data_IF_449959419332
#
_entry.id   IF_449959419332
#
_cell.length_a   1.000
_cell.length_b   1.000
_cell.length_c   1.000
_cell.angle_alpha   90.00
_cell.angle_beta   90.00
_cell.angle_gamma   90.00
#
_symmetry.space_group_name_H-M   'P 1'
#
loop_
_entity.id
_entity.type
_entity.pdbx_description
1 polymer ?
#
# COMPACT_ATOMS: atom_id res chain seq x y z
N UNK A 1 -7.85 9.16 -29.46
CA UNK A 1 -8.74 8.09 -30.51
C UNK A 1 -10.14 8.84 -29.65
N UNK A 2 -11.33 8.97 -30.34
CA UNK A 2 -12.40 9.49 -30.10
C UNK A 2 -13.17 7.75 -29.71
N UNK A 3 -13.64 7.51 -28.51
CA UNK A 3 -15.08 6.02 -28.22
C UNK A 3 -15.72 6.52 -27.26
N UNK A 4 -16.86 6.74 -27.92
CA UNK A 4 -18.12 6.89 -27.28
C UNK A 4 -18.38 8.31 -26.47
N UNK A 5 -17.82 9.07 -27.49
CA UNK A 5 -17.83 10.57 -27.05
C UNK A 5 -16.73 10.73 -26.21
N UNK A 6 -16.11 9.84 -25.72
CA UNK A 6 -14.27 9.94 -24.67
C UNK A 6 -13.11 9.71 -25.22
N UNK A 7 -12.61 11.23 -25.50
CA UNK A 7 -10.95 11.23 -26.15
C UNK A 7 -10.43 10.21 -25.11
N UNK A 8 -9.87 8.89 -25.90
CA UNK A 8 -8.91 8.31 -25.34
C UNK A 8 -7.17 8.27 -25.68
N UNK A 9 -6.45 7.86 -25.15
CA UNK A 9 -5.14 8.61 -25.75
C UNK A 9 -4.57 6.76 -25.18
N UNK A 10 -3.54 6.46 -26.27
CA UNK A 10 -2.76 5.43 -25.95
C UNK A 10 -1.51 5.80 -25.74
N UNK A 11 -1.13 4.40 -25.03
CA UNK A 11 0.77 4.72 -24.88
C UNK A 11 1.53 3.10 -25.12
N UNK A 12 2.39 3.36 -25.50
CA UNK A 12 3.21 1.56 -25.21
C UNK A 12 4.74 2.03 -25.04
N UNK A 13 5.16 1.54 -24.42
CA UNK A 13 6.63 1.63 -23.34
C UNK A 13 7.46 0.03 -23.46
N UNK A 14 8.01 0.55 -24.50
CA UNK A 14 8.87 -0.80 -24.19
C UNK A 14 10.56 -0.72 -23.76
N UNK A 15 10.75 -1.61 -23.07
CA UNK A 15 11.86 -1.81 -21.68
C UNK A 15 12.80 -2.55 -21.90
N UNK A 16 13.78 -2.49 -22.26
CA UNK A 16 15.09 -3.91 -22.22
C UNK A 16 15.34 -3.66 -20.34
N UNK A 17 15.32 -4.40 -19.43
CA UNK A 17 15.94 -4.56 -18.16
C UNK A 17 17.20 -5.76 -18.26
N UNK A 18 18.45 -4.56 -18.47
CA UNK A 18 19.42 -6.02 -17.99
C UNK A 18 19.66 -6.25 -16.42
N UNK A 19 19.81 -7.13 -15.89
CA UNK A 19 20.13 -7.44 -14.75
C UNK A 19 21.32 -8.31 -14.90
N UNK A 20 22.14 -7.33 -13.90
CA UNK A 20 23.61 -7.95 -13.85
C UNK A 20 23.39 -8.84 -12.40
N UNK A 21 23.23 -9.89 -12.68
CA UNK A 21 24.08 -10.81 -11.35
C UNK A 21 25.42 -10.84 -11.43
N UNK A 22 26.20 -11.04 -10.26
CA UNK A 22 27.52 -10.78 -9.76
C UNK A 22 28.14 -11.98 -10.16
N UNK A 23 28.11 -12.40 -11.71
CA UNK A 23 28.86 -13.55 -12.38
C UNK A 23 28.47 -13.54 -13.85
N UNK A 24 29.36 -12.51 -14.56
CA UNK A 24 29.80 -12.62 -16.19
C UNK A 24 28.24 -13.02 -16.98
N UNK A 25 27.08 -13.20 -16.28
CA UNK A 25 25.82 -12.91 -17.14
C UNK A 25 24.95 -12.22 -17.08
N UNK A 26 24.84 -11.38 -17.97
CA UNK A 26 24.19 -10.28 -18.41
C UNK A 26 22.78 -11.14 -18.58
N UNK A 27 21.70 -10.88 -18.04
CA UNK A 27 20.18 -11.56 -18.63
C UNK A 27 19.57 -10.38 -18.71
N UNK A 28 19.06 -10.19 -19.84
CA UNK A 28 18.71 -9.03 -20.62
C UNK A 28 16.97 -9.43 -21.03
N UNK A 29 15.99 -8.98 -20.21
CA UNK A 29 14.68 -8.99 -20.67
C UNK A 29 14.30 -8.04 -20.84
N UNK A 30 12.92 -8.25 -22.40
CA UNK A 30 12.37 -7.19 -22.98
C UNK A 30 11.17 -7.43 -22.37
N UNK A 31 10.54 -6.29 -22.11
CA UNK A 31 9.08 -6.17 -22.07
C UNK A 31 8.17 -4.77 -22.62
N UNK A 32 6.99 -4.90 -22.78
CA UNK A 32 5.73 -3.93 -23.29
C UNK A 32 5.14 -3.53 -22.49
N UNK A 33 4.71 -2.57 -21.80
CA UNK A 33 3.60 -2.04 -21.42
C UNK A 33 2.88 -1.20 -22.04
N UNK A 34 1.20 -1.72 -22.46
CA UNK A 34 0.65 -0.81 -23.53
C UNK A 34 -0.70 -0.29 -22.55
N UNK A 35 -0.87 1.33 -22.18
CA UNK A 35 -1.93 1.53 -21.52
C UNK A 35 -2.98 2.71 -22.34
N UNK A 36 -4.15 2.39 -21.67
CA UNK A 36 -5.24 3.66 -22.27
C UNK A 36 -6.08 4.09 -21.15
N UNK A 37 -6.29 5.58 -21.70
CA UNK A 37 -6.47 6.22 -20.23
C UNK A 37 -7.23 7.62 -21.65
N UNK A 38 -8.02 8.16 -20.46
CA UNK A 38 -8.78 9.39 -20.95
C UNK A 38 -7.61 10.58 -20.32
N UNK A 39 -6.90 10.54 -19.53
CA UNK A 39 -5.95 11.60 -19.42
C UNK A 39 -5.56 12.07 -20.10
N UNK A 40 -5.27 13.57 -20.34
CA UNK A 40 -4.31 13.90 -21.92
C UNK A 40 -2.56 13.70 -21.16
N UNK A 41 -2.60 13.25 -23.07
CA UNK A 41 -0.91 12.87 -22.87
C UNK A 41 0.34 13.54 -23.87
N UNK A 42 0.92 14.05 -23.41
CA UNK A 42 1.84 14.76 -23.96
C UNK A 42 3.44 14.51 -24.03
N UNK A 43 4.50 14.73 -24.64
CA UNK A 43 5.84 14.43 -24.76
C UNK A 43 6.37 14.53 -22.99
N UNK A 44 5.70 15.75 -22.36
CA UNK A 44 6.21 16.05 -20.91
C UNK A 44 5.90 14.93 -19.44
N UNK A 45 4.45 14.41 -20.18
CA UNK A 45 3.87 13.23 -19.15
C UNK A 45 4.02 12.26 -19.56
N UNK A 46 4.58 11.58 -20.80
CA UNK A 46 4.42 10.19 -21.40
C UNK A 46 5.03 9.02 -20.14
N UNK A 47 6.27 9.38 -20.32
CA UNK A 47 7.24 8.64 -19.38
C UNK A 47 6.29 8.31 -17.50
N UNK A 48 5.93 9.67 -17.27
CA UNK A 48 5.31 9.61 -15.84
C UNK A 48 4.35 8.68 -16.27
N UNK A 49 3.28 8.87 -17.39
CA UNK A 49 1.91 8.18 -17.70
C UNK A 49 2.15 6.55 -17.45
N UNK A 50 3.05 5.98 -18.23
CA UNK A 50 3.34 4.43 -18.29
C UNK A 50 3.97 4.18 -17.05
N UNK A 51 4.81 5.04 -15.93
CA UNK A 51 5.29 4.52 -14.93
C UNK A 51 4.15 4.32 -13.80
N UNK A 52 2.75 5.18 -13.94
CA UNK A 52 1.35 5.22 -13.13
C UNK A 52 1.06 4.30 -13.32
N UNK A 53 1.00 3.84 -14.48
CA UNK A 53 0.44 2.74 -15.05
C UNK A 53 0.56 1.36 -14.35
N UNK A 54 1.86 1.42 -14.18
CA UNK A 54 2.61 0.24 -13.88
C UNK A 54 2.04 0.13 -12.39
N UNK A 55 1.76 1.15 -11.56
CA UNK A 55 1.59 1.31 -10.31
C UNK A 55 0.49 -0.02 -9.81
N UNK A 56 -0.52 -0.28 -10.40
CA UNK A 56 -1.84 -1.28 -10.62
C UNK A 56 -0.42 -3.01 -10.55
N UNK A 57 0.26 -2.89 -10.57
CA UNK A 57 1.27 -4.34 -10.40
C UNK A 57 1.57 -4.02 -8.91
N UNK A 58 2.10 -3.04 -8.63
CA UNK A 58 2.39 -3.10 -7.17
C UNK A 58 1.46 -3.05 -6.00
N UNK A 59 -0.01 -2.58 -6.41
CA UNK A 59 -0.83 -2.90 -5.61
C UNK A 59 -1.38 -4.34 -5.09
N UNK A 60 -1.40 -5.52 -6.84
CA UNK A 60 -1.31 -6.42 -6.82
C UNK A 60 -0.50 -7.48 -6.27
N UNK A 61 1.31 -7.30 -6.44
CA UNK A 61 1.70 -8.23 -5.87
C UNK A 61 2.58 -8.22 -5.05
N UNK A 62 2.38 -6.89 -4.11
CA UNK A 62 2.88 -5.88 -2.36
C UNK A 62 1.75 -6.51 -1.90
N UNK A 63 0.57 -5.74 -1.85
CA UNK A 63 -0.37 -5.60 -1.27
C UNK A 63 -1.29 -6.68 -1.07
N UNK A 64 -1.41 -7.63 -2.26
CA UNK A 64 -2.23 -8.69 -2.11
C UNK A 64 -1.47 -10.05 -1.11
N UNK A 65 0.12 -9.65 -1.97
CA UNK A 65 0.80 -10.50 -1.11
C UNK A 65 1.17 -10.66 0.52
N UNK A 66 1.23 -8.97 0.55
CA UNK A 66 1.18 -9.10 2.25
C UNK A 66 -0.46 -9.25 2.57
N UNK A 67 -1.24 -9.02 2.48
CA UNK A 67 -2.62 -9.75 2.61
C UNK A 67 -2.84 -11.12 2.87
N UNK A 68 -2.27 -11.80 1.84
CA UNK A 68 -1.89 -13.45 1.67
C UNK A 68 -1.41 -13.94 2.89
N UNK A 69 -0.19 -13.28 2.60
CA UNK A 69 0.69 -13.93 3.57
C UNK A 69 2.02 -12.98 4.55
N UNK A 70 1.40 -12.15 4.88
CA UNK A 70 1.70 -11.14 5.80
C UNK A 70 1.34 -11.13 7.13
N UNK A 71 0.69 -12.19 7.59
CA UNK A 71 -0.37 -12.74 9.33
C UNK A 71 -1.72 -12.00 8.66
N UNK A 72 -2.37 -11.42 7.82
CA UNK A 72 -3.58 -11.31 8.05
C UNK A 72 -4.58 -12.14 7.17
N UNK A 73 -3.98 -13.55 6.89
CA UNK A 73 -4.55 -15.05 6.36
C UNK A 73 -5.77 -14.30 5.61
N UNK A 74 -5.63 -13.38 4.57
CA UNK A 74 -6.91 -13.34 3.26
C UNK A 74 -7.29 -14.46 2.82
N UNK A 75 -6.79 -15.61 2.21
CA UNK A 75 -6.92 -16.54 1.94
C UNK A 75 -7.77 -17.79 2.64
N UNK A 76 -7.91 -17.53 4.36
CA UNK A 76 -8.43 -18.52 5.14
C UNK A 76 -10.05 -17.42 5.12
N UNK A 77 -10.65 -18.86 4.50
CA UNK A 77 -12.54 -18.71 4.89
C UNK A 77 -12.74 -18.61 6.25
N UNK A 78 -12.73 -17.19 6.93
CA UNK A 78 -13.35 -17.75 8.01
C UNK A 78 -14.78 -17.44 8.48
N UNK A 79 -15.32 -17.05 7.43
CA UNK A 79 -17.55 -16.98 6.99
C UNK A 79 -17.51 -18.13 6.23
N UNK A 80 -17.66 -19.25 6.35
CA UNK A 80 -18.31 -20.39 5.44
C UNK A 80 -19.62 -20.18 4.53
N UNK A 81 -20.34 -19.79 5.48
CA UNK A 81 -22.22 -19.84 5.43
C UNK A 81 -23.14 -18.35 4.91
N UNK A 82 -22.17 -17.63 5.67
CA UNK A 82 -22.62 -16.18 5.28
C UNK A 82 -22.04 -15.03 4.33
N UNK A 83 -22.46 -14.80 3.07
CA UNK A 83 -21.72 -13.58 2.10
C UNK A 83 -21.15 -12.28 2.62
N UNK A 84 -22.50 -12.08 4.08
CA UNK A 84 -22.36 -10.65 4.74
C UNK A 84 -21.49 -10.46 5.33
N UNK A 85 -21.34 -12.18 6.09
CA UNK A 85 -20.32 -11.98 6.92
C UNK A 85 -18.91 -11.67 6.26
N UNK A 86 -18.42 -12.95 5.71
CA UNK A 86 -17.50 -13.05 4.54
C UNK A 86 -16.74 -11.38 3.42
N UNK A 87 -18.00 -10.65 3.39
CA UNK A 87 -17.60 -8.93 3.27
C UNK A 87 -16.96 -8.03 4.05
N UNK A 88 -17.71 -8.28 5.47
CA UNK A 88 -17.75 -8.14 6.37
C UNK A 88 -16.14 -7.84 6.75
N UNK A 89 -15.41 -9.11 7.53
CA UNK A 89 -14.43 -9.50 7.47
C UNK A 89 -13.22 -8.79 6.67
N UNK A 90 -13.74 -9.00 5.25
CA UNK A 90 -12.34 -8.75 4.16
C UNK A 90 -12.51 -7.19 4.40
N UNK A 91 -13.46 -6.35 4.42
CA UNK A 91 -13.27 -4.65 4.88
C UNK A 91 -12.65 -4.29 6.14
N UNK A 92 -13.39 -5.22 6.84
CA UNK A 92 -12.06 -5.15 8.49
C UNK A 92 -10.42 -5.36 8.17
N UNK A 93 -10.69 -6.19 7.80
CA UNK A 93 -8.65 -6.60 7.48
C UNK A 93 -7.88 -5.45 6.17
N UNK A 94 -8.81 -4.67 5.32
CA UNK A 94 -8.78 -3.67 4.57
C UNK A 94 -8.49 -2.45 5.26
N UNK A 95 -9.68 -2.38 6.19
CA UNK A 95 -8.73 -0.93 6.93
C UNK A 95 -7.73 -1.37 8.20
N UNK A 96 -7.88 -2.30 8.68
CA UNK A 96 -6.69 -3.27 9.41
C UNK A 96 -4.89 -2.54 8.94
N UNK A 97 -5.23 -3.20 7.48
CA UNK A 97 -4.27 -3.04 7.07
C UNK A 97 -3.88 -1.45 6.33
N UNK A 98 -4.61 -1.14 5.97
CA UNK A 98 -4.42 0.81 6.20
C UNK A 98 -4.04 1.21 6.89
N UNK A 99 -4.45 1.09 8.01
CA UNK A 99 -4.08 1.70 9.42
C UNK A 99 -3.11 1.55 9.66
N UNK A 100 -2.42 0.60 9.51
CA UNK A 100 -1.11 -0.40 10.01
C UNK A 100 0.18 0.26 8.77
N UNK A 101 -0.15 0.38 7.55
CA UNK A 101 0.74 0.55 6.42
C UNK A 101 0.64 2.27 7.13
N UNK A 102 -0.56 3.18 7.11
CA UNK A 102 0.23 4.76 7.93
C UNK A 102 0.74 4.97 8.82
N UNK A 103 0.66 4.06 9.90
CA UNK A 103 1.45 3.72 10.78
C UNK A 103 3.18 3.76 11.11
N UNK A 104 2.99 2.35 10.07
CA UNK A 104 4.50 2.12 9.97
C UNK A 104 5.01 3.12 8.92
N UNK A 105 4.75 3.85 8.11
CA UNK A 105 5.28 4.80 7.31
C UNK A 105 5.27 6.06 7.46
N UNK A 106 4.92 6.30 8.96
CA UNK A 106 4.93 7.58 9.76
C UNK A 106 6.34 7.81 9.59
N UNK A 107 6.69 8.99 9.71
CA UNK A 107 8.19 9.30 9.96
C UNK A 107 7.85 9.34 11.73
N UNK A 108 7.03 10.05 12.18
CA UNK A 108 7.08 9.85 14.04
C UNK A 108 7.62 8.37 14.41
N UNK A 109 6.56 7.39 13.42
CA UNK A 109 6.36 5.88 14.02
C UNK A 109 7.73 5.02 13.58
N UNK A 110 8.59 5.37 12.63
CA UNK A 110 9.72 5.35 12.21
C UNK A 110 10.89 5.37 12.90
N UNK A 111 11.33 7.32 13.45
CA UNK A 111 11.83 7.73 14.20
C UNK A 111 12.62 6.76 15.33
N UNK A 112 10.85 6.69 16.29
CA UNK A 112 10.84 6.38 17.59
C UNK A 112 10.78 5.42 18.12
N UNK A 113 10.07 4.08 16.88
CA UNK A 113 9.47 3.13 17.33
C UNK A 113 10.28 2.21 16.85
N UNK A 114 11.30 2.37 15.51
CA UNK A 114 11.48 1.16 14.27
C UNK A 114 13.47 1.48 14.03
N UNK A 115 13.77 2.79 14.03
CA UNK A 115 15.35 3.18 13.98
C UNK A 115 15.57 3.79 14.84
N UNK A 116 14.82 4.68 15.98
CA UNK A 116 16.08 5.38 16.88
C UNK A 116 16.75 4.24 17.75
N UNK A 117 17.90 4.90 17.88
CA UNK A 117 18.56 4.19 19.37
C UNK A 117 17.57 3.42 20.39
N UNK A 118 18.41 2.28 20.42
CA UNK A 118 17.75 1.50 21.37
C UNK A 118 16.23 1.72 21.27
N UNK A 119 15.50 1.04 20.14
CA UNK A 119 14.48 0.96 19.72
C UNK A 119 14.38 -0.12 20.08
N UNK A 120 12.59 -0.54 20.85
CA UNK A 120 12.12 -1.71 21.10
C UNK A 120 11.88 -2.55 20.09
N UNK A 121 12.16 -4.05 20.29
CA UNK A 121 11.81 -5.05 19.78
C UNK A 121 10.61 -5.37 19.18
N UNK A 122 10.64 -5.36 18.21
CA UNK A 122 9.38 -5.72 17.43
C UNK A 122 8.19 -6.80 18.18
N UNK A 123 8.54 -8.07 18.96
CA UNK A 123 7.97 -8.40 19.77
C UNK A 123 7.23 -7.75 20.92
N UNK A 124 8.46 -7.10 21.55
CA UNK A 124 7.76 -5.94 22.79
C UNK A 124 6.94 -4.70 22.11
N UNK A 125 6.73 -4.55 20.78
CA UNK A 125 6.37 -3.32 20.64
C UNK A 125 4.93 -3.75 20.28
N UNK A 126 4.29 -4.91 19.76
CA UNK A 126 3.63 -5.66 19.32
C UNK A 126 2.58 -6.02 20.87
N UNK A 127 3.09 -6.43 22.03
CA UNK A 127 2.59 -6.79 22.95
C UNK A 127 2.01 -5.40 23.77
N UNK A 128 2.98 -4.61 23.62
CA UNK A 128 2.45 -2.95 24.04
C UNK A 128 1.24 -2.55 23.40
N UNK A 129 1.23 -2.66 22.11
CA UNK A 129 0.33 -2.07 21.30
C UNK A 129 -0.65 -3.32 21.42
N UNK A 130 -1.22 -4.43 21.63
CA UNK A 130 -2.13 -5.48 22.14
C UNK A 130 -2.76 -4.87 23.98
N UNK A 131 -1.68 -4.12 24.53
CA UNK A 131 -1.87 -4.12 25.93
C UNK A 131 -3.00 -2.70 25.92
N UNK A 132 -2.54 -1.62 24.86
CA UNK A 132 -3.24 -0.65 25.05
C UNK A 132 -4.56 -0.42 23.79
N UNK A 133 -4.79 -1.53 23.19
CA UNK A 133 -6.10 -2.01 22.54
C UNK A 133 -7.15 -2.44 23.80
N UNK A 134 -6.51 -3.45 24.73
CA UNK A 134 -7.32 -4.02 25.99
C UNK A 134 -7.72 -3.36 26.64
N UNK A 135 -6.58 -2.29 27.38
CA UNK A 135 -6.70 -1.84 28.65
C UNK A 135 -6.67 0.05 28.56
N UNK A 136 -6.17 0.91 27.36
CA UNK A 136 -6.58 2.34 27.02
C UNK A 136 -8.09 2.39 27.07
N UNK A 137 -8.06 3.43 27.45
CA UNK A 137 -9.27 4.17 28.24
C UNK A 137 -9.17 5.27 26.71
N UNK A 138 -10.27 5.37 26.34
CA UNK A 138 -11.13 6.62 25.16
C UNK A 138 -11.13 7.37 25.92
N UNK A 139 -10.86 8.64 26.46
CA UNK A 139 -10.94 9.60 26.70
C UNK A 139 -12.20 10.51 25.42
N UNK A 140 -13.11 10.47 25.55
CA UNK A 140 -14.06 10.78 25.10
C UNK A 140 -13.76 12.92 24.68
N UNK A 141 -13.79 13.28 25.63
CA UNK A 141 -13.03 15.03 25.36
C UNK A 141 -11.76 14.65 24.44
N UNK A 142 -10.88 13.95 24.80
CA UNK A 142 -9.48 14.38 24.13
C UNK A 142 -10.21 13.93 22.66
N UNK A 143 -10.57 13.13 22.44
CA UNK A 143 -11.01 12.63 21.32
C UNK A 143 -12.23 13.58 20.25
N UNK A 144 -12.93 14.43 20.98
CA UNK A 144 -13.70 15.58 20.31
C UNK A 144 -12.57 17.01 20.07
N UNK A 145 -11.51 16.86 20.78
CA UNK A 145 -10.72 17.95 20.89
C UNK A 145 -9.81 17.66 19.78
N UNK A 146 -9.38 16.35 19.11
CA UNK A 146 -9.18 15.51 18.16
C UNK A 146 -9.86 16.07 16.94
N UNK A 147 -10.82 15.85 17.08
CA UNK A 147 -11.76 15.91 15.79
C UNK A 147 -11.45 17.60 15.21
N UNK A 148 -11.65 18.53 15.65
CA UNK A 148 -11.32 19.75 15.79
C UNK A 148 -9.86 20.69 15.77
N UNK A 149 -8.79 19.62 15.63
CA UNK A 149 -7.62 19.99 15.66
C UNK A 149 -6.93 19.38 14.51
N UNK A 150 -6.54 20.37 13.63
CA UNK A 150 -5.97 20.31 12.10
C UNK A 150 -4.36 19.33 12.24
N UNK A 151 -4.57 17.49 12.55
CA UNK A 151 -3.59 16.96 12.70
C UNK A 151 -3.03 16.45 11.13
N UNK A 152 -1.44 16.53 11.17
CA UNK A 152 -0.61 15.99 10.03
C UNK A 152 -0.10 15.27 10.06
N UNK A 153 -0.24 14.19 9.38
CA UNK A 153 0.47 13.13 9.29
C UNK A 153 1.56 12.97 7.98
N UNK A 154 2.97 12.71 8.72
CA UNK A 154 4.17 12.38 7.49
C UNK A 154 4.97 11.46 7.20
N UNK A 155 5.10 10.95 6.15
CA UNK A 155 5.33 9.66 6.00
C UNK A 155 6.63 9.44 4.83
N UNK A 156 7.73 8.55 5.40
CA UNK A 156 8.52 8.39 5.14
C UNK A 156 7.99 7.95 3.15
N UNK A 157 8.91 8.70 2.40
CA UNK A 157 8.87 9.27 0.58
C UNK A 157 10.06 7.75 0.07
#
# INVERSE_FOLDING_TARGET
MDYHGYRLNWLECQETITKNKGSKEVEEAQCTFTHITDLPIGTSNIILTSRTGRLRWKIENEGFNTLKNGGYEMEHKYSRVNYQASKNYYQLMQMAYLINQLMVISIHFQVDYLKGKNHQTLKSLWQDLVAAMKWAELDEARLQRMKTEKIQFRYVT
#
